data_IF_652370171744
#
_entry.id   IF_652370171744
#
_cell.length_a   1.000
_cell.length_b   1.000
_cell.length_c   1.000
_cell.angle_alpha   90.00
_cell.angle_beta   90.00
_cell.angle_gamma   90.00
#
_symmetry.space_group_name_H-M   'P 1'
#
loop_
_entity.id
_entity.type
_entity.pdbx_description
1 polymer ?
#
# COMPACT_ATOMS: atom_id res chain seq x y z
N UNK A 1 -20.71 3.79 -19.58
CA UNK A 1 -20.66 4.82 -18.05
C UNK A 1 -20.88 4.61 -17.32
N UNK A 2 -20.04 3.26 -16.52
CA UNK A 2 -20.18 2.70 -15.45
C UNK A 2 -18.98 3.20 -14.28
N UNK A 3 -17.88 4.01 -14.94
CA UNK A 3 -16.41 3.95 -14.49
C UNK A 3 -16.25 5.44 -13.06
N UNK A 4 -16.86 6.17 -13.31
CA UNK A 4 -16.75 7.59 -12.52
C UNK A 4 -17.59 7.35 -11.21
N UNK A 5 -18.43 6.85 -11.57
CA UNK A 5 -19.53 6.72 -9.87
C UNK A 5 -18.84 5.80 -8.92
N UNK A 6 -17.68 4.87 -9.07
CA UNK A 6 -17.40 4.02 -8.51
C UNK A 6 -16.03 4.27 -8.25
N UNK A 7 -15.40 5.14 -9.04
CA UNK A 7 -14.47 5.57 -8.55
C UNK A 7 -14.67 7.09 -7.78
N UNK A 8 -15.69 7.84 -7.55
CA UNK A 8 -15.97 8.81 -6.25
C UNK A 8 -16.36 8.27 -5.25
N UNK A 9 -16.98 6.84 -5.11
CA UNK A 9 -16.99 5.71 -3.69
C UNK A 9 -15.56 5.64 -3.38
N UNK A 10 -14.63 5.03 -4.35
CA UNK A 10 -13.72 4.48 -3.93
C UNK A 10 -12.83 5.53 -3.33
N UNK A 11 -12.75 6.63 -3.91
CA UNK A 11 -11.39 7.59 -2.97
C UNK A 11 -11.81 8.15 -1.68
N UNK A 12 -12.99 8.69 -1.08
CA UNK A 12 -13.64 8.58 0.58
C UNK A 12 -12.93 6.58 1.00
N UNK A 13 -13.25 6.19 0.64
CA UNK A 13 -12.90 4.73 0.96
C UNK A 13 -11.49 4.34 0.96
N UNK A 14 -10.52 4.67 0.40
CA UNK A 14 -9.26 4.72 0.34
C UNK A 14 -8.43 5.76 1.47
N UNK A 15 -9.08 6.41 1.48
CA UNK A 15 -8.69 8.07 2.50
C UNK A 15 -9.10 7.04 4.19
N UNK A 16 -10.20 6.46 4.11
CA UNK A 16 -10.51 5.93 5.35
C UNK A 16 -9.48 4.74 5.67
N UNK A 17 -9.62 4.07 4.62
CA UNK A 17 -8.91 2.62 4.99
C UNK A 17 -7.05 3.18 5.50
N UNK A 18 -6.34 4.41 4.44
CA UNK A 18 -5.12 5.20 4.74
C UNK A 18 -5.13 5.66 6.08
N UNK A 19 -6.13 6.19 6.85
CA UNK A 19 -6.17 6.92 8.71
C UNK A 19 -5.98 5.76 8.88
N UNK A 20 -6.89 4.60 8.78
CA UNK A 20 -6.93 3.30 9.75
C UNK A 20 -5.99 2.70 9.94
N UNK A 21 -5.06 1.84 8.78
CA UNK A 21 -3.95 1.66 8.55
C UNK A 21 -2.86 1.99 8.85
N UNK A 22 -2.24 3.20 8.95
CA UNK A 22 -1.38 4.02 9.31
C UNK A 22 -0.39 4.10 10.37
N UNK A 23 -1.50 3.99 12.34
CA UNK A 23 -0.56 3.59 13.03
C UNK A 23 -0.50 2.16 13.46
N UNK A 24 -1.21 1.07 12.70
CA UNK A 24 -0.76 -0.19 12.58
C UNK A 24 0.49 -0.63 11.38
N UNK A 25 0.59 0.14 10.28
CA UNK A 25 1.93 0.18 9.61
C UNK A 25 3.24 0.70 10.08
N UNK A 26 2.60 2.04 10.97
CA UNK A 26 3.73 2.77 11.87
C UNK A 26 4.58 1.27 12.85
N UNK A 27 3.44 1.01 13.58
CA UNK A 27 4.19 -0.09 14.66
C UNK A 27 4.62 -1.28 14.11
N UNK A 28 4.12 -1.59 12.62
CA UNK A 28 4.82 -3.01 12.03
C UNK A 28 6.18 -2.44 11.53
N UNK A 29 6.56 -1.70 10.84
CA UNK A 29 7.77 -0.77 10.38
C UNK A 29 8.92 -0.80 11.20
N UNK A 30 8.30 -0.18 12.15
CA UNK A 30 8.78 -0.22 13.88
C UNK A 30 9.43 -1.07 13.98
N UNK A 31 8.54 -2.09 14.58
CA UNK A 31 8.78 -3.48 15.11
C UNK A 31 9.82 -4.05 15.01
N UNK A 32 9.57 -4.73 12.76
CA UNK A 32 10.45 -4.93 12.06
C UNK A 32 11.91 -4.84 12.06
N UNK A 33 11.84 -3.32 12.10
CA UNK A 33 12.93 -2.12 11.34
C UNK A 33 12.93 -2.69 9.90
N UNK A 34 11.56 -2.61 9.03
CA UNK A 34 11.19 -3.01 7.45
C UNK A 34 10.44 -1.97 7.15
N UNK A 35 10.51 -1.48 5.65
CA UNK A 35 9.56 -0.85 4.82
C UNK A 35 8.25 -1.51 5.37
N UNK A 36 7.13 -1.44 5.76
CA UNK A 36 5.73 -1.91 5.79
C UNK A 36 5.17 -0.91 4.03
N UNK A 37 4.09 -2.20 3.56
CA UNK A 37 3.19 -1.60 2.28
C UNK A 37 1.96 -1.83 2.63
N UNK A 38 0.84 -1.46 2.00
CA UNK A 38 -0.32 -1.54 2.05
C UNK A 38 -0.98 -1.60 0.55
N UNK A 39 -1.25 -2.89 -0.25
CA UNK A 39 -1.38 -3.15 -1.50
C UNK A 39 -2.97 -3.18 -1.76
N UNK A 40 -3.35 -2.43 -2.76
CA UNK A 40 -4.98 -2.66 -2.87
C UNK A 40 -5.20 -3.47 -4.60
N UNK A 41 -5.57 -4.01 -4.84
CA UNK A 41 -6.06 -4.70 -6.39
C UNK A 41 -6.53 -3.66 -6.81
N UNK A 42 -5.79 -3.30 -8.33
CA UNK A 42 -6.20 -2.52 -9.16
C UNK A 42 -6.74 -3.42 -10.67
N UNK A 43 -8.19 -3.86 -11.19
CA UNK A 43 -8.61 -4.37 -11.81
C UNK A 43 -7.98 -6.56 -11.71
N UNK A 44 -7.99 -6.99 -12.08
CA UNK A 44 -7.67 -8.31 -12.22
C UNK A 44 -5.98 -8.89 -12.49
N UNK A 45 -5.49 -7.73 -12.65
CA UNK A 45 -4.00 -8.28 -12.83
C UNK A 45 -3.06 -7.22 -12.27
N UNK A 46 -3.39 -5.87 -11.45
CA UNK A 46 -2.21 -5.53 -10.98
C UNK A 46 -2.92 -5.12 -9.55
N UNK A 47 -1.80 -4.48 -8.63
CA UNK A 47 -1.40 -4.27 -7.48
C UNK A 47 -1.17 -2.87 -7.17
N UNK A 48 -1.52 -2.05 -6.96
CA UNK A 48 -1.17 -0.66 -6.33
C UNK A 48 -1.00 -0.38 -4.76
N UNK A 49 0.28 0.02 -4.65
CA UNK A 49 0.67 0.01 -3.17
C UNK A 49 -0.01 1.44 -2.98
N UNK A 50 -0.92 1.44 -1.86
CA UNK A 50 -2.19 2.33 -1.10
C UNK A 50 -1.06 3.27 0.29
N UNK A 51 -0.23 2.31 0.56
CA UNK A 51 0.82 3.21 1.36
C UNK A 51 1.87 2.46 1.58
N UNK A 52 3.04 3.24 1.78
CA UNK A 52 4.61 2.84 2.38
C UNK A 52 4.47 3.43 3.50
N UNK A 53 5.50 3.01 4.59
CA UNK A 53 6.12 3.37 5.99
C UNK A 53 7.17 2.87 5.70
N UNK A 54 7.93 3.77 6.43
CA UNK A 54 9.38 3.34 6.30
C UNK A 54 9.65 3.68 7.74
N UNK A 55 10.74 3.06 8.35
CA UNK A 55 10.96 2.80 9.87
C UNK A 55 12.06 4.17 10.09
N UNK A 56 11.93 4.54 11.60
CA UNK A 56 12.66 6.13 11.56
C UNK A 56 14.20 5.98 11.87
N UNK A 57 14.30 4.90 12.05
CA UNK A 57 15.35 4.84 12.16
C UNK A 57 16.49 3.37 11.60
N UNK A 58 15.88 3.04 10.43
CA UNK A 58 16.80 2.43 9.79
C UNK A 58 18.06 2.59 9.14
N UNK A 59 19.46 2.01 9.11
CA UNK A 59 20.72 2.41 8.73
C UNK A 59 20.51 2.35 6.99
N UNK A 60 19.69 1.47 6.72
CA UNK A 60 19.50 1.10 5.28
C UNK A 60 17.90 0.55 5.39
N UNK A 61 17.57 0.78 4.63
CA UNK A 61 16.12 0.29 3.46
C UNK A 61 15.80 0.41 2.17
N UNK A 62 15.61 -0.56 1.78
CA UNK A 62 14.62 -0.36 0.11
C UNK A 62 13.32 -0.19 0.58
N UNK A 63 13.09 1.30 -0.52
CA UNK A 63 11.48 1.61 -0.23
C UNK A 63 10.98 1.74 -1.70
N UNK A 64 9.61 1.20 -1.93
CA UNK A 64 8.78 1.32 -2.91
C UNK A 64 8.15 2.46 -3.09
N UNK A 65 8.03 3.53 -4.27
CA UNK A 65 7.19 5.21 -3.96
C UNK A 65 5.82 4.62 -3.82
N UNK A 66 4.94 5.41 -3.12
CA UNK A 66 3.98 5.34 -3.21
C UNK A 66 3.13 5.55 -4.53
N UNK A 67 1.88 5.08 -5.24
CA UNK A 67 1.72 4.42 -6.61
C UNK A 67 2.23 4.32 -7.45
N UNK A 68 3.48 3.03 -7.46
CA UNK A 68 3.98 2.34 -8.96
C UNK A 68 3.22 1.22 -8.29
N UNK A 69 2.52 0.71 -9.49
CA UNK A 69 2.09 -0.38 -9.97
C UNK A 69 3.14 -1.35 -10.40
N UNK A 70 2.52 -2.72 -9.80
CA UNK A 70 3.45 -4.00 -9.80
C UNK A 70 2.86 -5.24 -10.37
N UNK A 71 3.31 -5.98 -11.20
CA UNK A 71 2.85 -7.55 -11.17
C UNK A 71 2.36 -7.94 -10.07
N UNK A 72 1.09 -9.12 -9.83
CA UNK A 72 0.96 -9.74 -8.78
C UNK A 72 1.65 -10.80 -8.71
N UNK A 73 2.77 -11.48 -9.82
CA UNK A 73 3.80 -11.94 -9.64
C UNK A 73 4.44 -11.93 -9.53
N UNK A 74 5.14 -10.91 -9.16
CA UNK A 74 6.55 -10.36 -8.79
C UNK A 74 6.54 -9.11 -7.50
N UNK A 75 7.30 -9.70 -6.22
CA UNK A 75 7.06 -9.04 -5.20
C UNK A 75 6.67 -10.18 -3.95
N UNK A 76 6.75 -9.86 -2.77
CA UNK A 76 5.94 -10.63 -1.58
C UNK A 76 4.83 -10.22 -1.32
N UNK A 77 4.28 -9.29 -1.85
CA UNK A 77 2.45 -8.76 -1.23
C UNK A 77 2.15 -9.25 -2.67
N UNK A 78 2.51 -9.51 -3.85
CA UNK A 78 1.73 -10.44 -5.15
C UNK A 78 1.31 -11.70 -5.06
N UNK A 79 2.45 -12.31 -4.15
CA UNK A 79 2.63 -13.85 -3.97
C UNK A 79 1.68 -14.56 -2.48
N UNK A 80 1.06 -13.41 -1.84
CA UNK A 80 0.93 -13.99 -0.46
C UNK A 80 -1.17 -13.44 -0.78
#
# INVERSE_FOLDING_TARGET
VLGTGLVSLAEPVQQDLRALARPVLDELAENTRATAHLLVREGDTQMRALMVVEPRGALVHVSFRPGQTHSIEQGSGGVA
#
